data_IF_832028483164
#
_entry.id   IF_832028483164
#
_cell.length_a   1.000
_cell.length_b   1.000
_cell.length_c   1.000
_cell.angle_alpha   90.00
_cell.angle_beta   90.00
_cell.angle_gamma   90.00
#
_symmetry.space_group_name_H-M   'P 1'
#
loop_
_entity.id
_entity.type
_entity.pdbx_description
1 polymer ?
#
# COMPACT_ATOMS: atom_id res chain seq x y z
N UNK A 1 0.80 7.00 1.94
CA UNK A 1 0.14 5.51 2.09
C UNK A 1 1.42 4.60 1.70
N UNK A 2 2.03 5.15 0.36
CA UNK A 2 3.41 4.79 -0.34
C UNK A 2 4.65 4.56 0.86
N UNK A 3 5.05 5.88 1.81
CA UNK A 3 5.95 6.33 2.36
C UNK A 3 5.95 4.37 3.04
N UNK A 4 4.81 4.74 3.61
CA UNK A 4 4.60 3.34 5.12
C UNK A 4 5.03 2.25 4.23
N UNK A 5 4.04 2.01 2.98
CA UNK A 5 5.09 0.59 2.54
C UNK A 5 6.83 0.47 2.07
N UNK A 6 6.92 1.92 1.71
CA UNK A 6 8.42 1.85 1.71
C UNK A 6 9.22 1.68 2.89
N UNK A 7 8.89 1.99 3.98
CA UNK A 7 9.98 2.42 5.10
C UNK A 7 9.61 0.77 5.43
N UNK A 8 8.63 0.32 5.49
CA UNK A 8 8.18 -1.18 5.85
C UNK A 8 9.19 -2.50 5.27
N UNK A 9 8.81 -1.78 3.77
CA UNK A 9 9.56 -2.99 2.97
C UNK A 9 11.05 -3.02 3.15
N UNK A 10 11.64 -1.25 2.98
CA UNK A 10 13.04 -1.35 3.55
C UNK A 10 13.59 -2.12 5.05
N UNK A 11 12.79 -1.61 6.03
CA UNK A 11 12.91 -3.03 7.24
C UNK A 11 12.89 -3.87 7.33
N UNK A 12 11.96 -4.66 6.54
CA UNK A 12 11.88 -5.92 6.08
C UNK A 12 13.42 -5.90 5.26
N UNK A 13 13.29 -5.83 3.90
CA UNK A 13 14.84 -6.13 3.33
C UNK A 13 16.01 -6.26 3.94
N UNK A 14 15.89 -5.17 4.74
CA UNK A 14 16.96 -4.94 5.83
C UNK A 14 17.01 -6.60 7.11
N UNK A 15 16.38 -6.73 6.95
CA UNK A 15 16.14 -7.87 8.40
C UNK A 15 16.52 -9.19 7.52
N UNK A 16 15.50 -9.13 6.14
CA UNK A 16 15.97 -10.47 5.94
C UNK A 16 17.68 -10.99 5.43
N UNK A 17 18.17 -9.44 4.70
CA UNK A 17 19.31 -9.71 4.66
C UNK A 17 20.59 -10.41 5.28
N UNK A 18 20.16 -9.24 6.67
CA UNK A 18 20.94 -9.47 8.11
C UNK A 18 20.45 -11.22 8.60
N UNK A 19 19.43 -11.80 7.57
CA UNK A 19 19.20 -13.30 8.08
C UNK A 19 20.05 -14.39 6.90
N UNK A 20 20.78 -13.41 6.11
CA UNK A 20 21.37 -14.43 5.02
C UNK A 20 20.19 -15.03 4.05
N UNK A 21 19.01 -14.32 3.69
CA UNK A 21 17.66 -14.70 3.52
C UNK A 21 17.72 -14.10 1.65
N UNK A 22 18.62 -12.95 1.83
CA UNK A 22 18.27 -12.11 0.60
C UNK A 22 19.64 -12.87 -1.02
N UNK A 23 19.51 -13.53 -1.85
CA UNK A 23 20.47 -13.62 -2.79
C UNK A 23 21.60 -12.06 -2.87
N UNK A 24 22.63 -12.19 -2.69
CA UNK A 24 23.89 -11.24 -2.93
C UNK A 24 23.90 -11.01 -5.05
N UNK A 25 23.72 -11.96 -5.66
CA UNK A 25 23.31 -11.69 -7.08
C UNK A 25 21.79 -11.09 -7.46
N UNK A 26 20.72 -11.28 -6.73
CA UNK A 26 19.36 -10.84 -6.56
C UNK A 26 19.71 -8.93 -6.79
N UNK A 27 20.35 -8.76 -5.66
CA UNK A 27 20.88 -7.12 -5.27
C UNK A 27 21.85 -6.69 -5.77
N UNK A 28 22.64 -7.10 -6.56
CA UNK A 28 23.82 -6.83 -7.37
C UNK A 28 22.90 -6.25 -8.29
N UNK A 29 22.03 -7.29 -9.24
CA UNK A 29 21.30 -7.20 -10.54
C UNK A 29 20.56 -6.19 -10.19
N UNK A 30 19.63 -5.76 -9.45
CA UNK A 30 18.68 -5.12 -9.16
C UNK A 30 19.50 -3.65 -8.86
N UNK A 31 20.74 -3.59 -8.18
CA UNK A 31 21.06 -1.95 -7.94
C UNK A 31 21.93 -1.37 -9.45
N UNK A 32 22.69 -2.56 -10.32
CA UNK A 32 22.86 -2.28 -11.62
C UNK A 32 21.79 -1.55 -12.41
N UNK A 33 20.94 -2.53 -12.85
CA UNK A 33 19.88 -1.91 -13.48
C UNK A 33 18.93 -0.65 -12.53
N UNK A 34 18.73 -0.68 -11.44
CA UNK A 34 18.74 0.99 -10.82
C UNK A 34 19.78 1.92 -11.36
N UNK A 35 21.14 1.50 -11.34
CA UNK A 35 22.05 2.95 -11.24
C UNK A 35 21.88 3.28 -13.21
N UNK A 36 22.02 2.16 -13.95
CA UNK A 36 21.62 2.69 -15.45
C UNK A 36 20.67 3.05 -15.81
N UNK A 37 19.81 3.18 -15.24
CA UNK A 37 18.27 4.52 -15.20
C UNK A 37 18.62 5.70 -14.60
N UNK A 38 20.21 6.05 -14.33
CA UNK A 38 20.58 7.51 -13.84
C UNK A 38 19.96 7.55 -12.62
N UNK A 39 19.12 6.76 -12.08
CA UNK A 39 18.70 7.06 -10.49
C UNK A 39 19.66 7.26 -9.35
N UNK A 40 19.35 8.18 -8.30
CA UNK A 40 20.40 8.78 -7.55
C UNK A 40 20.83 7.17 -6.60
N UNK A 41 21.66 6.86 -5.89
CA UNK A 41 22.22 5.96 -4.90
C UNK A 41 20.87 5.99 -3.92
N UNK A 42 21.03 4.69 -3.03
CA UNK A 42 19.60 4.33 -2.25
C UNK A 42 20.55 4.12 -0.58
N UNK A 43 20.11 4.56 0.64
CA UNK A 43 20.24 4.17 1.54
C UNK A 43 19.90 2.45 1.49
N UNK A 44 20.63 1.14 2.12
CA UNK A 44 19.97 0.15 2.24
C UNK A 44 18.99 -0.29 1.07
N UNK A 45 17.53 -0.21 1.35
CA UNK A 45 16.87 -0.93 0.38
C UNK A 45 15.92 -0.03 0.28
N UNK A 46 16.39 1.15 0.69
CA UNK A 46 15.06 2.19 -0.23
C UNK A 46 14.81 2.56 -1.66
N UNK A 47 15.00 1.99 -2.22
CA UNK A 47 14.24 1.57 -3.47
C UNK A 47 12.49 2.19 -3.29
N UNK A 48 12.05 3.28 -4.59
CA UNK A 48 10.72 3.11 -4.95
C UNK A 48 10.04 1.63 -4.36
N UNK A 49 8.56 1.58 -4.16
CA UNK A 49 7.91 0.27 -3.67
C UNK A 49 7.88 -0.57 -5.14
N UNK A 50 7.71 -0.36 -6.20
CA UNK A 50 8.00 -1.41 -7.00
C UNK A 50 8.94 -2.30 -7.34
N UNK A 51 10.21 -1.32 -7.07
CA UNK A 51 11.77 -2.18 -7.19
C UNK A 51 11.65 -3.12 -6.09
N UNK A 52 11.62 -2.60 -4.81
CA UNK A 52 11.45 -3.31 -3.34
C UNK A 52 10.73 -4.71 -3.77
N UNK A 53 9.37 -4.40 -4.64
CA UNK A 53 8.50 -5.59 -4.24
C UNK A 53 9.34 -6.66 -5.86
N UNK A 54 9.68 -5.92 -6.35
CA UNK A 54 10.49 -7.36 -7.43
C UNK A 54 11.90 -7.14 -6.89
N UNK A 55 12.77 -6.98 -5.83
CA UNK A 55 13.47 -7.69 -5.35
C UNK A 55 12.85 -8.68 -4.37
N UNK A 56 11.84 -8.43 -3.27
CA UNK A 56 11.12 -9.30 -2.47
C UNK A 56 10.53 -10.90 -3.94
N UNK A 57 9.65 -10.16 -4.55
CA UNK A 57 9.40 -11.57 -6.10
C UNK A 57 10.73 -12.24 -6.32
N UNK A 58 11.87 -11.49 -6.36
CA UNK A 58 12.85 -12.69 -6.79
C UNK A 58 13.83 -13.58 -5.97
N UNK A 59 13.85 -12.93 -4.63
CA UNK A 59 13.62 -14.12 -3.44
C UNK A 59 13.11 -14.52 -2.47
N UNK A 60 11.69 -14.76 -3.11
CA UNK A 60 10.13 -15.07 -2.73
C UNK A 60 10.46 -16.66 -1.80
N UNK A 61 11.17 -18.01 -2.26
CA UNK A 61 11.41 -18.63 -1.54
C UNK A 61 12.54 -18.50 -0.67
N UNK A 62 12.89 -18.04 -0.14
CA UNK A 62 14.34 -17.50 0.45
C UNK A 62 13.79 -16.68 2.07
N UNK A 63 13.07 -15.87 1.22
CA UNK A 63 12.31 -15.13 2.27
C UNK A 63 10.97 -15.26 3.57
N UNK A 64 11.26 -14.61 4.87
CA UNK A 64 9.99 -15.37 5.91
C UNK A 64 9.83 -14.23 5.82
N UNK A 65 7.93 -14.24 5.63
CA UNK A 65 6.99 -13.31 5.83
C UNK A 65 5.84 -13.58 6.98
N UNK A 66 5.30 -12.37 7.24
CA UNK A 66 4.85 -12.00 8.44
C UNK A 66 3.45 -12.62 8.57
N UNK A 67 2.44 -12.70 9.64
CA UNK A 67 1.19 -13.09 9.30
C UNK A 67 0.95 -14.38 8.95
N UNK A 68 -0.57 -14.20 8.57
CA UNK A 68 -1.06 -15.62 7.63
C UNK A 68 -0.37 -16.02 6.55
N UNK A 69 0.32 -14.90 5.68
CA UNK A 69 1.07 -15.14 4.65
C UNK A 69 2.23 -15.96 4.91
N UNK A 70 2.67 -16.20 6.17
CA UNK A 70 3.99 -16.85 6.58
C UNK A 70 3.44 -18.20 5.79
N UNK A 71 2.26 -18.92 6.27
CA UNK A 71 1.75 -20.15 6.16
C UNK A 71 1.06 -20.29 5.21
N UNK A 72 0.40 -19.74 4.33
CA UNK A 72 -0.35 -19.28 2.89
C UNK A 72 -0.06 -18.66 1.85
N UNK A 73 0.83 -19.58 0.34
CA UNK A 73 1.41 -19.70 -0.14
C UNK A 73 0.51 -18.94 -1.24
N UNK A 74 -0.61 -19.23 -1.12
CA UNK A 74 -1.80 -18.45 -2.00
C UNK A 74 -2.24 -17.03 -1.36
N UNK A 75 -2.55 -16.90 -0.20
CA UNK A 75 -2.77 -15.45 0.16
C UNK A 75 -1.29 -14.51 -0.08
N UNK A 76 0.19 -15.05 0.23
CA UNK A 76 1.11 -14.22 -0.34
C UNK A 76 1.29 -13.76 -1.54
N UNK A 77 1.13 -14.39 -2.42
CA UNK A 77 0.98 -14.22 -4.09
C UNK A 77 -0.13 -13.54 -4.51
N UNK A 78 -1.30 -13.63 -3.41
CA UNK A 78 -2.51 -12.64 -4.52
C UNK A 78 -2.05 -11.49 -3.48
N UNK A 79 -1.47 -10.97 -2.44
CA UNK A 79 -0.81 -9.70 -1.78
C UNK A 79 0.16 -9.24 -2.25
N UNK A 80 1.19 -9.88 -3.13
CA UNK A 80 2.28 -9.44 -4.00
C UNK A 80 1.46 -8.81 -5.63
N UNK A 81 0.25 -9.68 -5.91
CA UNK A 81 -0.32 -9.28 -6.91
C UNK A 81 -0.79 -8.00 -6.74
N UNK A 82 -1.29 -7.75 -5.69
CA UNK A 82 -2.27 -6.43 -5.11
C UNK A 82 -1.32 -5.19 -4.86
N UNK A 83 0.01 -5.77 -4.68
CA UNK A 83 0.93 -4.52 -4.27
C UNK A 83 1.40 -3.83 -5.67
N UNK A 84 1.25 -4.67 -6.83
CA UNK A 84 1.60 -4.52 -8.18
C UNK A 84 0.55 -3.49 -8.65
N UNK A 85 -0.81 -3.67 -8.53
CA UNK A 85 -1.83 -2.48 -9.08
C UNK A 85 -1.61 -1.83 -7.79
N UNK A 86 -1.83 -1.65 -6.97
CA UNK A 86 -1.32 -0.17 -5.77
C UNK A 86 -0.16 0.56 -6.30
N UNK A 87 1.33 -0.24 -6.88
CA UNK A 87 2.16 0.37 -7.60
C UNK A 87 1.88 0.99 -9.00
N UNK A 88 1.09 0.03 -9.78
CA UNK A 88 0.51 1.08 -10.93
C UNK A 88 -0.76 2.31 -10.55
N UNK A 89 -1.64 2.18 -9.93
CA UNK A 89 -2.46 3.45 -9.29
C UNK A 89 -2.03 4.17 -8.54
N UNK A 90 -1.05 3.95 -8.13
CA UNK A 90 -0.33 5.09 -7.20
C UNK A 90 0.71 5.97 -8.02
N UNK A 91 1.42 5.46 -9.04
CA UNK A 91 2.21 5.92 -9.75
C UNK A 91 1.48 7.02 -11.20
N UNK A 92 0.04 7.09 -11.05
CA UNK A 92 -0.89 7.44 -11.73
C UNK A 92 -1.14 8.91 -11.10
N UNK A 93 -0.84 9.99 -11.38
CA UNK A 93 -0.73 11.73 -11.35
C UNK A 93 -2.21 12.14 -11.36
N UNK A 94 -3.51 11.15 -11.40
CA UNK A 94 -4.94 11.94 -11.30
C UNK A 94 -5.27 12.98 -9.90
N UNK A 95 -5.75 13.72 -10.17
CA UNK A 95 -6.33 15.19 -9.13
C UNK A 95 -7.09 13.84 -7.89
N UNK A 96 -7.71 13.29 -8.31
CA UNK A 96 -8.49 12.46 -7.33
C UNK A 96 -8.67 11.03 -7.73
N UNK A 97 -8.96 10.25 -6.83
CA UNK A 97 -9.08 8.69 -7.17
C UNK A 97 -10.48 8.76 -6.03
N UNK A 98 -11.59 7.88 -6.94
CA UNK A 98 -13.04 7.85 -6.38
C UNK A 98 -12.77 6.79 -5.02
N UNK A 99 -13.19 6.89 -3.91
CA UNK A 99 -13.27 6.29 -2.55
C UNK A 99 -13.34 4.79 -2.47
N UNK A 100 -13.91 4.50 -3.68
CA UNK A 100 -13.56 2.63 -3.80
C UNK A 100 -12.41 2.39 -4.51
N UNK A 101 -11.91 3.36 -4.68
CA UNK A 101 -10.41 2.89 -4.98
C UNK A 101 -10.15 3.46 -4.22
N UNK A 102 -9.70 4.03 -3.24
CA UNK A 102 -8.99 4.60 -2.00
C UNK A 102 -8.92 3.66 -1.18
N UNK A 103 -10.30 3.01 -0.89
CA UNK A 103 -10.79 2.19 0.20
C UNK A 103 -9.92 0.78 -0.10
N UNK A 104 -10.34 0.28 -1.08
CA UNK A 104 -9.71 -0.60 -2.05
C UNK A 104 -7.73 -0.70 -1.56
N UNK A 105 -7.43 0.90 -1.91
CA UNK A 105 -5.69 0.51 -1.54
C UNK A 105 -5.33 0.60 0.38
N UNK A 106 -6.51 1.13 0.74
CA UNK A 106 -6.49 1.02 1.79
C UNK A 106 -6.49 -0.48 2.79
N UNK A 107 -7.36 -1.31 2.33
CA UNK A 107 -7.34 -2.66 2.27
C UNK A 107 -6.04 -3.47 1.95
N UNK A 108 -5.73 -3.02 0.81
CA UNK A 108 -4.54 -3.94 0.25
C UNK A 108 -3.47 -3.83 0.98
N UNK A 109 -2.91 -2.54 1.43
CA UNK A 109 -2.06 -2.16 2.12
C UNK A 109 -1.99 -2.21 3.56
N UNK A 110 -2.80 -2.66 3.93
CA UNK A 110 -3.21 -2.96 5.20
C UNK A 110 -2.67 -4.53 5.25
N UNK A 111 -3.19 -4.99 4.05
CA UNK A 111 -2.34 -6.97 4.10
C UNK A 111 -1.15 -6.93 3.53
N UNK A 112 -0.30 -5.72 2.61
CA UNK A 112 1.28 -5.55 2.45
C UNK A 112 1.77 -5.04 3.70
N UNK A 113 1.28 -4.38 4.63
CA UNK A 113 2.31 -3.79 5.79
C UNK A 113 2.14 -5.16 7.12
N UNK A 114 1.23 -6.41 6.86
CA UNK A 114 1.01 -7.36 7.73
C UNK A 114 2.16 -8.16 7.45
N UNK A 115 1.78 -8.49 5.63
CA UNK A 115 2.88 -9.19 5.54
C UNK A 115 4.25 -9.33 5.49
N UNK A 116 4.78 -8.06 5.49
CA UNK A 116 6.00 -7.15 5.61
C UNK A 116 6.59 -7.05 6.96
N UNK A 117 5.61 -7.68 7.89
CA UNK A 117 5.40 -7.27 9.62
C UNK A 117 6.16 -5.60 9.92
N UNK A 118 5.43 -4.77 9.20
CA UNK A 118 5.09 -3.30 9.45
C UNK A 118 5.21 -3.13 11.38
N UNK A 119 6.16 -2.06 11.84
CA UNK A 119 6.09 -1.69 12.92
C UNK A 119 4.51 -1.53 13.53
N UNK A 120 4.39 -1.62 14.94
CA UNK A 120 3.32 -1.50 15.77
C UNK A 120 2.50 -0.04 15.26
N UNK A 121 4.25 0.96 15.43
CA UNK A 121 3.51 2.56 15.45
C UNK A 121 3.28 2.70 13.67
N UNK A 122 3.92 2.17 12.77
CA UNK A 122 3.36 1.96 11.34
C UNK A 122 1.94 1.57 11.10
N UNK A 123 1.57 0.39 12.01
CA UNK A 123 0.68 0.19 12.07
C UNK A 123 -0.85 1.04 12.65
N UNK A 124 -1.01 1.85 13.49
CA UNK A 124 -1.57 2.92 14.42
C UNK A 124 -1.60 4.01 13.42
N UNK A 125 -0.53 4.42 12.93
CA UNK A 125 -0.67 5.52 11.90
C UNK A 125 -1.69 5.17 10.96
N UNK A 126 -1.25 4.32 10.31
CA UNK A 126 -1.79 3.72 9.31
C UNK A 126 -3.46 3.75 9.49
N UNK A 127 -4.00 2.79 10.45
CA UNK A 127 -5.04 2.83 11.18
C UNK A 127 -5.89 3.94 11.76
N UNK A 128 -5.55 4.87 11.75
CA UNK A 128 -6.15 6.45 12.14
C UNK A 128 -6.05 7.16 10.79
N UNK A 129 -5.19 6.71 10.06
CA UNK A 129 -5.56 7.39 8.34
C UNK A 129 -6.44 6.57 8.18
N UNK A 130 -7.18 5.05 7.93
CA UNK A 130 -8.11 4.59 7.73
C UNK A 130 -9.52 5.18 8.22
N UNK A 131 -9.11 5.05 9.76
CA UNK A 131 -10.55 5.25 10.13
C UNK A 131 -11.01 7.04 9.73
N UNK A 132 -10.14 7.80 9.74
CA UNK A 132 -10.76 9.04 9.38
C UNK A 132 -10.85 9.69 7.69
N UNK A 133 -10.64 9.25 7.17
CA UNK A 133 -10.80 8.69 5.79
C UNK A 133 -11.72 7.88 5.33
N UNK A 134 -12.46 7.09 6.10
CA UNK A 134 -13.66 6.30 6.15
C UNK A 134 -14.85 7.17 6.82
N UNK A 135 -14.14 8.23 7.87
CA UNK A 135 -15.25 9.12 8.58
C UNK A 135 -15.30 10.34 7.54
N UNK A 136 -14.42 10.85 6.74
CA UNK A 136 -14.47 11.90 5.55
C UNK A 136 -15.67 11.55 4.52
N UNK A 137 -15.26 10.36 3.86
CA UNK A 137 -16.07 9.45 2.88
C UNK A 137 -17.49 9.51 3.29
N UNK A 138 -17.72 8.67 4.55
CA UNK A 138 -19.09 8.99 5.04
C UNK A 138 -19.84 10.05 5.09
N UNK A 139 -19.15 11.38 5.58
CA UNK A 139 -19.44 12.60 5.26
C UNK A 139 -20.02 13.50 3.98
N UNK A 140 -19.13 12.55 2.67
CA UNK A 140 -19.32 13.25 1.93
C UNK A 140 -20.68 12.83 0.93
N UNK A 141 -20.89 11.31 1.72
CA UNK A 141 -21.82 10.43 0.78
C UNK A 141 -23.50 10.99 1.52
N UNK A 142 -23.04 11.56 2.82
CA UNK A 142 -24.14 12.43 3.57
C UNK A 142 -24.46 13.63 3.40
N UNK A 143 -23.87 14.25 2.60
CA UNK A 143 -24.26 15.50 1.92
C UNK A 143 -24.32 15.99 0.37
N UNK A 144 -23.76 14.42 0.07
CA UNK A 144 -24.50 14.39 -1.51
C UNK A 144 -26.13 13.62 -1.21
N UNK A 145 -26.65 12.52 -0.61
CA UNK A 145 -27.58 11.82 -0.20
C UNK A 145 -28.86 13.65 0.18
N UNK A 146 -28.59 13.97 1.06
CA UNK A 146 -28.93 15.72 1.33
C UNK A 146 -29.28 16.40 -0.14
N UNK A 147 -28.27 16.58 -0.68
CA UNK A 147 -28.36 17.59 -2.09
C UNK A 147 -29.29 16.81 -3.03
N UNK A 148 -29.82 15.37 -2.87
CA UNK A 148 -30.08 14.84 -3.87
C UNK A 148 -31.96 15.14 -3.38
N UNK A 149 -32.48 15.22 -2.36
CA UNK A 149 -33.42 14.91 -1.67
C UNK A 149 -33.94 16.39 -1.03
N UNK A 150 -34.15 17.49 -2.25
CA UNK A 150 -34.44 18.66 -1.19
C UNK A 150 -35.51 18.90 -0.67
N UNK A 151 -35.56 19.96 0.43
CA UNK A 151 -37.20 19.77 1.22
C UNK A 151 -38.22 19.55 0.97
N UNK A 152 -39.11 18.98 0.66
CA UNK A 152 -40.27 19.02 -0.15
C UNK A 152 -40.91 20.70 0.40
N UNK A 153 -41.34 21.60 -0.56
CA UNK A 153 -41.69 22.69 -0.71
C UNK A 153 -43.25 22.34 0.13
N UNK A 154 -43.94 22.55 1.09
CA UNK A 154 -44.69 22.61 2.15
C UNK A 154 -45.29 23.84 1.40
N UNK A 155 -45.78 24.38 0.20
CA UNK A 155 -46.23 25.62 -0.06
C UNK A 155 -48.20 25.16 0.39
N UNK A 156 -48.00 25.99 1.46
CA UNK A 156 -49.87 26.61 1.77
C UNK A 156 -50.60 26.35 0.44
N UNK A 157 -51.34 25.59 0.70
CA UNK A 157 -52.72 26.07 -0.58
C UNK A 157 -53.86 26.55 0.70
N UNK A 158 -53.92 27.40 0.79
CA UNK A 158 -55.50 28.52 1.12
C UNK A 158 -56.53 28.16 0.10
N UNK A 159 -57.59 28.45 0.35
CA UNK A 159 -58.64 28.28 -0.52
C UNK A 159 -58.97 27.21 -0.97
#
# INVERSE_FOLDING_TARGET
>A
MEVMICVSANKFLVQQYKEGRLSTDSINKLTKAWGSKNRPQVLEFQFDQATQRDLILANIRTLRFNGETSTNPVLLNSNLHNWKAIVKEMSVRTFCSPDSAIRKHMHDIHKILEMLGAPFATFMAFRDLQMRTLATMKEHLSKNHVSSNPPGDSGHRMT
#
